data_IF_264996940227
#
_entry.id   IF_264996940227
#
_cell.length_a   1.000
_cell.length_b   1.000
_cell.length_c   1.000
_cell.angle_alpha   90.00
_cell.angle_beta   90.00
_cell.angle_gamma   90.00
#
_symmetry.space_group_name_H-M   'P 1'
#
loop_
_entity.id
_entity.type
_entity.pdbx_description
1 polymer ?
#
# COMPACT_ATOMS: atom_id res chain seq x y z
N UNK A 1 23.38 13.49 -13.83
CA UNK A 1 22.91 13.08 -12.87
C UNK A 1 21.35 12.77 -13.75
N UNK A 2 21.22 11.34 -13.47
CA UNK A 2 19.89 10.41 -14.10
C UNK A 2 19.18 11.13 -13.26
N UNK A 3 17.68 11.59 -14.00
CA UNK A 3 16.96 11.96 -13.41
C UNK A 3 16.04 10.82 -13.23
N UNK A 4 14.99 11.28 -11.68
CA UNK A 4 14.17 9.82 -11.46
C UNK A 4 13.42 9.93 -12.45
N UNK A 5 12.42 10.82 -13.14
CA UNK A 5 11.72 10.47 -14.31
C UNK A 5 12.36 9.92 -15.17
N UNK A 6 13.39 9.63 -15.74
CA UNK A 6 14.10 8.47 -16.42
C UNK A 6 14.34 7.14 -15.93
N UNK A 7 14.12 6.63 -14.41
CA UNK A 7 14.21 5.69 -14.09
C UNK A 7 12.71 5.51 -13.70
N UNK A 8 11.62 6.40 -13.48
CA UNK A 8 9.64 6.06 -14.18
C UNK A 8 9.88 5.30 -14.94
N UNK A 9 10.30 5.69 -16.11
CA UNK A 9 10.26 5.76 -17.52
C UNK A 9 10.95 3.71 -17.63
N UNK A 10 11.92 4.04 -17.66
CA UNK A 10 12.08 2.69 -17.61
C UNK A 10 12.00 1.44 -16.27
N UNK A 11 11.13 2.00 -15.28
CA UNK A 11 10.23 0.78 -14.83
C UNK A 11 8.52 0.53 -15.30
N UNK A 12 7.98 1.56 -15.77
CA UNK A 12 7.12 1.61 -16.78
C UNK A 12 7.28 0.93 -18.05
N UNK A 13 8.25 0.63 -18.69
CA UNK A 13 8.93 0.21 -19.54
C UNK A 13 9.06 -1.57 -19.21
N UNK A 14 8.94 -1.72 -18.92
CA UNK A 14 9.51 -3.18 -17.79
C UNK A 14 8.37 -3.70 -17.18
N UNK A 15 6.97 -2.85 -17.10
CA UNK A 15 5.97 -3.44 -16.65
C UNK A 15 5.00 -3.32 -17.52
N UNK A 16 4.83 -2.36 -18.23
CA UNK A 16 4.24 -2.32 -19.54
C UNK A 16 3.32 -3.85 -19.86
N UNK A 17 4.15 -4.72 -20.19
CA UNK A 17 3.21 -5.93 -20.76
C UNK A 17 2.96 -7.00 -19.44
N UNK A 18 3.80 -6.71 -18.46
CA UNK A 18 2.87 -7.48 -17.06
C UNK A 18 1.75 -6.92 -16.84
N UNK A 19 1.12 -8.27 -16.24
CA UNK A 19 -0.06 -8.32 -15.27
C UNK A 19 -0.43 -7.13 -14.50
N UNK A 20 0.97 -6.26 -14.22
CA UNK A 20 0.89 -5.29 -12.80
C UNK A 20 -0.10 -4.28 -12.78
N UNK A 21 0.33 -3.09 -14.29
CA UNK A 21 -0.46 -2.62 -14.82
C UNK A 21 -2.47 -2.89 -14.52
N UNK A 22 -2.44 -4.42 -15.29
CA UNK A 22 -3.78 -4.82 -15.33
C UNK A 22 -4.62 -4.54 -13.77
N UNK A 23 -3.31 -5.45 -13.25
CA UNK A 23 -3.85 -5.68 -11.12
C UNK A 23 -4.08 -3.91 -10.95
N UNK A 24 -3.32 -3.06 -10.85
CA UNK A 24 -4.06 -1.02 -10.34
C UNK A 24 -4.76 -0.92 -11.68
N UNK A 25 -5.75 -1.45 -12.20
CA UNK A 25 -6.58 -0.78 -12.78
C UNK A 25 -7.99 -1.39 -13.30
N UNK A 26 -7.95 -3.03 -13.12
CA UNK A 26 -9.51 -4.25 -12.88
C UNK A 26 -9.38 -4.45 -11.39
N UNK A 27 -8.33 -4.62 -10.66
CA UNK A 27 -8.83 -4.91 -9.49
C UNK A 27 -9.62 -3.67 -8.45
N UNK A 28 -9.29 -2.63 -8.71
CA UNK A 28 -9.79 -1.50 -7.95
C UNK A 28 -11.60 -1.23 -8.60
N UNK A 29 -11.53 -1.25 -9.99
CA UNK A 29 -12.62 -1.01 -10.67
C UNK A 29 -13.55 -2.30 -10.28
N UNK A 30 -13.51 -3.64 -10.14
CA UNK A 30 -13.99 -4.63 -10.38
C UNK A 30 -14.94 -4.83 -8.55
N UNK A 31 -13.58 -4.41 -7.64
CA UNK A 31 -13.85 -4.42 -6.33
C UNK A 31 -14.79 -3.43 -5.71
N UNK A 32 -14.31 -2.52 -6.24
CA UNK A 32 -15.32 -1.13 -6.07
C UNK A 32 -16.91 -1.50 -6.45
N UNK A 33 -17.30 -2.23 -8.00
CA UNK A 33 -18.26 -2.04 -8.41
C UNK A 33 -19.47 -3.68 -7.13
N UNK A 34 -18.25 -4.44 -6.85
CA UNK A 34 -19.07 -5.59 -6.05
C UNK A 34 -19.18 -4.93 -4.94
N UNK A 35 -18.77 -4.23 -4.01
CA UNK A 35 -19.66 -3.53 -2.87
C UNK A 35 -20.20 -2.80 -3.20
N UNK A 36 -20.33 -1.79 -4.41
CA UNK A 36 -20.87 -0.87 -4.38
C UNK A 36 -22.68 -1.54 -4.69
N UNK A 37 -22.77 -2.25 -5.62
CA UNK A 37 -23.98 -3.74 -5.30
C UNK A 37 -24.17 -3.92 -4.13
N UNK A 38 -23.32 -4.70 -3.84
CA UNK A 38 -23.77 -5.35 -2.57
C UNK A 38 -24.09 -4.49 -1.26
N UNK A 39 -24.10 -3.12 -1.77
CA UNK A 39 -24.69 -2.05 -0.48
C UNK A 39 -25.88 -1.50 -0.43
N UNK A 40 -26.11 -1.46 -2.02
CA UNK A 40 -27.25 -0.92 -2.59
C UNK A 40 -28.69 -1.55 -2.09
N UNK A 41 -28.53 -3.31 -1.82
CA UNK A 41 -29.24 -3.58 -1.37
C UNK A 41 -29.01 -4.47 0.33
N UNK A 42 -27.87 -3.91 0.79
CA UNK A 42 -27.87 -4.45 2.43
C UNK A 42 -28.43 -3.63 3.09
N UNK A 43 -29.29 -4.13 4.12
CA UNK A 43 -29.34 -3.03 4.97
C UNK A 43 -29.02 -2.37 6.52
N UNK A 44 -27.71 -2.53 5.95
CA UNK A 44 -26.84 -1.91 7.41
C UNK A 44 -26.95 -0.50 7.18
N UNK A 45 -26.09 0.42 7.96
CA UNK A 45 -25.95 1.57 8.99
C UNK A 45 -25.05 2.06 7.71
N UNK A 46 -25.19 3.27 7.25
CA UNK A 46 -24.41 4.09 5.94
C UNK A 46 -23.14 4.60 6.24
N UNK A 47 -22.98 4.80 7.51
CA UNK A 47 -21.46 4.30 7.91
C UNK A 47 -20.30 3.05 8.30
N UNK A 48 -21.59 2.02 8.78
CA UNK A 48 -20.84 1.19 8.22
C UNK A 48 -20.54 0.30 7.31
N UNK A 49 -21.35 0.94 5.94
CA UNK A 49 -21.12 0.22 4.91
C UNK A 49 -19.85 1.15 4.23
N UNK A 50 -19.81 2.14 4.14
CA UNK A 50 -18.26 3.02 3.99
C UNK A 50 -17.39 2.50 5.13
N UNK A 51 -17.60 2.35 5.87
CA UNK A 51 -16.65 1.50 7.15
C UNK A 51 -15.81 0.68 6.41
N UNK A 52 -16.67 -0.53 6.30
CA UNK A 52 -16.51 -1.78 5.92
C UNK A 52 -15.69 -2.00 4.56
N UNK A 53 -15.96 -1.16 3.55
CA UNK A 53 -15.73 -0.94 2.16
C UNK A 53 -14.22 -0.53 2.47
N UNK A 54 -14.23 0.67 3.09
CA UNK A 54 -12.69 1.56 3.17
C UNK A 54 -11.63 0.24 3.95
N UNK A 55 -12.13 -0.53 5.16
CA UNK A 55 -11.15 -1.05 5.40
C UNK A 55 -10.88 -2.75 4.71
N UNK A 56 -11.70 -3.07 3.97
CA UNK A 56 -11.40 -4.25 3.24
C UNK A 56 -10.38 -3.75 2.02
N UNK A 57 -10.40 -2.20 1.53
CA UNK A 57 -9.22 -2.10 0.55
C UNK A 57 -7.92 -1.75 2.44
N UNK A 58 -8.12 -1.48 2.66
CA UNK A 58 -6.82 -1.47 3.60
C UNK A 58 -6.05 -2.60 3.89
N UNK A 59 -7.51 -4.04 3.90
CA UNK A 59 -6.82 -5.17 4.63
C UNK A 59 -6.47 -6.09 3.63
N UNK A 60 -6.96 -5.41 2.10
CA UNK A 60 -6.47 -6.12 0.46
C UNK A 60 -4.45 -5.55 0.75
N UNK A 61 -4.52 -4.39 0.69
CA UNK A 61 -3.16 -3.19 -0.11
C UNK A 61 -2.43 -4.42 0.64
N UNK A 62 -2.11 -4.78 2.13
CA UNK A 62 -0.75 -5.67 1.87
C UNK A 62 -0.19 -7.32 1.11
N UNK A 63 -1.94 -7.72 1.24
CA UNK A 63 -1.51 -8.90 -0.27
C UNK A 63 -1.28 -7.92 -1.33
N UNK A 64 -2.01 -7.55 -2.11
CA UNK A 64 -1.45 -6.37 -3.13
C UNK A 64 -0.14 -6.29 -3.20
N UNK A 65 0.51 -5.72 -2.57
CA UNK A 65 1.58 -4.76 -2.49
C UNK A 65 2.64 -6.17 -2.33
N UNK A 66 2.33 -7.13 -1.43
CA UNK A 66 3.02 -8.53 -1.73
C UNK A 66 3.86 -8.81 -2.96
N UNK A 67 2.55 -9.34 -3.58
CA UNK A 67 2.36 -9.64 -5.24
C UNK A 67 3.11 -8.95 -6.26
N UNK A 68 2.71 -7.37 -6.22
CA UNK A 68 3.13 -6.31 -7.10
C UNK A 68 4.44 -6.45 -6.59
N UNK A 69 4.77 -6.27 -5.72
CA UNK A 69 6.44 -6.05 -5.27
C UNK A 69 7.49 -7.51 -5.96
N UNK A 70 6.39 -8.62 -5.50
CA UNK A 70 7.02 -9.88 -5.74
C UNK A 70 7.15 -9.91 -7.34
N UNK A 71 6.31 -9.72 -7.90
CA UNK A 71 6.38 -9.69 -9.40
C UNK A 71 7.08 -8.73 -10.22
N UNK A 72 7.66 -7.29 -9.89
CA UNK A 72 8.40 -6.89 -10.29
C UNK A 72 9.63 -7.07 -9.71
N UNK A 73 9.81 -7.76 -8.60
CA UNK A 73 11.11 -8.39 -8.09
C UNK A 73 11.80 -9.52 -9.01
N UNK A 74 10.96 -10.46 -9.61
CA UNK A 74 11.02 -11.24 -10.05
C UNK A 74 11.33 -10.87 -11.93
N UNK A 75 10.68 -10.03 -12.27
CA UNK A 75 11.19 -9.31 -13.47
C UNK A 75 12.56 -8.78 -13.10
N UNK A 76 13.10 -8.34 -12.46
CA UNK A 76 14.32 -7.78 -12.23
C UNK A 76 15.19 -8.97 -12.25
N UNK A 77 15.27 -10.12 -11.48
CA UNK A 77 15.67 -11.27 -11.16
C UNK A 77 15.69 -12.21 -12.72
N UNK A 78 14.57 -12.15 -13.37
CA UNK A 78 14.78 -12.76 -14.98
C UNK A 78 15.73 -11.64 -15.74
N UNK A 79 15.58 -10.56 -15.46
CA UNK A 79 16.63 -10.08 -16.55
C UNK A 79 18.09 -9.88 -15.73
N UNK A 80 18.55 -10.59 -16.19
CA UNK A 80 20.10 -11.58 -15.75
C UNK A 80 20.33 -10.91 -14.61
N UNK A 81 19.37 -11.63 -13.26
CA UNK A 81 19.70 -11.72 -11.81
C UNK A 81 20.40 -10.35 -11.55
N UNK A 82 19.85 -9.15 -11.39
CA UNK A 82 19.52 -7.83 -11.24
C UNK A 82 20.55 -6.87 -12.00
N UNK A 83 21.11 -7.52 -12.70
CA UNK A 83 22.93 -6.97 -13.53
C UNK A 83 22.12 -5.61 -14.24
N UNK A 84 20.91 -5.55 -15.04
CA UNK A 84 20.75 -4.34 -15.74
C UNK A 84 20.30 -3.51 -14.47
N UNK A 85 19.69 -3.64 -13.66
CA UNK A 85 19.18 -2.66 -11.89
C UNK A 85 20.33 -2.01 -11.57
N UNK A 86 21.52 -3.19 -11.60
CA UNK A 86 22.48 -2.71 -10.72
C UNK A 86 23.88 -1.62 -11.91
N UNK A 87 23.73 -2.67 -12.74
CA UNK A 87 25.01 -2.27 -14.20
C UNK A 87 25.09 -1.19 -14.34
N UNK A 88 23.49 -0.72 -14.84
CA UNK A 88 23.30 0.40 -16.29
C UNK A 88 22.75 1.55 -15.72
N UNK A 89 22.43 1.71 -14.49
CA UNK A 89 22.03 3.21 -13.82
C UNK A 89 23.26 3.79 -12.85
N UNK A 90 24.09 4.67 -12.79
CA UNK A 90 25.26 5.21 -12.11
C UNK A 90 24.79 5.42 -10.39
N UNK A 91 23.42 5.45 -9.99
CA UNK A 91 22.97 5.32 -8.88
C UNK A 91 22.32 4.61 -7.83
N UNK A 92 22.40 4.11 -7.28
CA UNK A 92 21.63 2.74 -7.10
C UNK A 92 20.44 3.55 -6.32
N UNK A 93 20.82 4.45 -5.57
CA UNK A 93 19.51 5.11 -4.97
C UNK A 93 18.58 5.96 -5.44
N UNK A 94 19.08 6.29 -6.39
CA UNK A 94 18.00 6.81 -7.75
C UNK A 94 16.99 5.70 -8.17
N UNK A 95 18.08 4.45 -8.39
CA UNK A 95 17.34 3.10 -8.92
C UNK A 95 16.00 2.67 -8.07
N UNK A 96 16.51 2.65 -6.95
CA UNK A 96 15.30 2.62 -5.54
C UNK A 96 14.64 3.18 -5.74
N UNK A 97 14.89 4.88 -5.00
CA UNK A 97 13.63 5.92 -5.09
C UNK A 97 12.66 5.91 -6.55
N UNK A 98 13.56 5.76 -7.75
CA UNK A 98 12.75 5.07 -8.75
C UNK A 98 11.72 4.09 -8.82
N UNK A 99 11.98 3.36 -8.63
CA UNK A 99 11.50 1.89 -8.17
C UNK A 99 10.05 2.19 -7.37
N UNK A 100 10.63 2.52 -6.00
CA UNK A 100 9.51 3.02 -5.04
C UNK A 100 8.39 3.89 -5.64
N UNK A 101 8.90 4.81 -5.98
CA UNK A 101 7.76 6.19 -6.66
C UNK A 101 6.94 5.77 -7.93
N UNK A 102 7.68 4.76 -9.15
CA UNK A 102 6.61 4.28 -9.72
C UNK A 102 5.52 3.29 -8.69
N UNK A 103 6.17 2.38 -8.26
CA UNK A 103 4.80 1.85 -7.28
C UNK A 103 4.00 2.47 -6.43
N UNK A 104 4.22 3.67 -6.08
CA UNK A 104 3.69 4.65 -5.28
C UNK A 104 2.59 5.62 -6.20
N UNK A 105 3.27 5.65 -7.64
CA UNK A 105 2.66 6.58 -8.53
C UNK A 105 1.35 5.24 -8.93
N UNK A 106 1.58 3.68 -9.21
CA UNK A 106 1.01 3.22 -9.45
C UNK A 106 -0.53 2.71 -8.33
N UNK A 107 -0.42 2.47 -6.95
CA UNK A 107 -1.11 2.58 -6.12
C UNK A 107 -1.78 4.19 -5.78
N UNK A 108 -1.54 5.18 -5.94
CA UNK A 108 -2.09 6.27 -6.07
C UNK A 108 -3.02 6.62 -6.78
N UNK A 109 -2.72 5.55 -8.28
CA UNK A 109 -3.93 5.66 -9.47
C UNK A 109 -5.04 4.59 -9.11
N UNK A 110 -4.50 3.52 -8.75
CA UNK A 110 -5.72 2.22 -8.57
C UNK A 110 -6.61 2.71 -6.98
N UNK A 111 -5.88 3.47 -5.84
CA UNK A 111 -6.50 3.92 -4.64
C UNK A 111 -7.61 5.18 -5.09
N UNK A 112 -7.25 5.83 -6.10
CA UNK A 112 -8.26 6.82 -6.48
C UNK A 112 -9.05 6.44 -7.50
N UNK A 113 -8.62 5.21 -8.19
CA UNK A 113 -9.99 4.63 -8.77
C UNK A 113 -10.68 3.76 -8.38
N UNK A 114 -9.92 2.77 -7.09
CA UNK A 114 -11.05 2.08 -6.47
C UNK A 114 -12.31 3.34 -5.60
N UNK A 115 -11.68 4.57 -5.07
CA UNK A 115 -12.79 5.10 -4.17
C UNK A 115 -13.11 5.87 -5.27
N UNK A 116 -13.22 6.76 -6.49
CA UNK A 116 -13.56 7.25 -6.92
C UNK A 116 -14.75 6.30 -7.78
N UNK A 117 -14.66 4.92 -8.02
CA UNK A 117 -15.53 3.92 -8.68
C UNK A 117 -16.65 4.01 -7.55
N UNK A 118 -16.06 2.95 -6.76
CA UNK A 118 -17.16 3.26 -5.59
C UNK A 118 -17.82 4.62 -5.55
N UNK A 119 -17.48 5.95 -4.81
CA UNK A 119 -18.42 7.34 -4.90
C UNK A 119 -19.11 7.13 -5.95
N UNK A 120 -18.98 7.01 -7.07
CA UNK A 120 -19.39 7.46 -8.27
C UNK A 120 -20.59 6.14 -8.08
N UNK A 121 -20.44 5.15 -7.99
CA UNK A 121 -21.78 3.87 -7.97
C UNK A 121 -22.70 4.14 -6.89
N UNK A 122 -21.97 4.80 -5.04
CA UNK A 122 -22.64 4.44 -4.42
C UNK A 122 -22.48 5.73 -3.39
N UNK A 123 -22.97 6.82 -4.45
CA UNK A 123 -22.99 8.14 -3.59
C UNK A 123 -23.71 9.03 -2.63
N UNK A 124 -23.57 8.31 -1.57
CA UNK A 124 -24.42 8.45 -0.24
C UNK A 124 -23.14 8.81 0.93
N UNK A 125 -21.93 9.24 0.75
CA UNK A 125 -20.87 10.04 1.42
C UNK A 125 -20.31 11.42 0.73
N UNK A 126 -19.94 11.90 1.26
CA UNK A 126 -19.35 13.18 0.54
C UNK A 126 -17.43 12.91 -0.16
N UNK A 127 -17.57 13.26 -1.05
CA UNK A 127 -16.46 13.46 -1.77
C UNK A 127 -14.78 13.55 -0.85
N UNK A 128 -15.37 14.10 -0.04
CA UNK A 128 -14.29 14.67 0.96
C UNK A 128 -13.49 13.84 1.83
N UNK A 129 -14.52 12.85 2.24
CA UNK A 129 -14.53 11.64 2.95
C UNK A 129 -13.39 10.89 2.01
N UNK A 130 -13.75 10.31 1.00
CA UNK A 130 -13.08 9.36 0.35
C UNK A 130 -11.50 10.44 -0.25
N UNK A 131 -11.44 11.25 -0.19
CA UNK A 131 -9.84 12.29 -0.35
C UNK A 131 -9.17 12.13 0.79
N UNK A 132 -10.02 12.65 2.34
CA UNK A 132 -9.20 12.27 3.21
C UNK A 132 -8.50 10.76 3.42
N UNK A 133 -9.31 9.35 3.13
CA UNK A 133 -9.19 8.04 3.59
C UNK A 133 -8.35 7.62 2.52
N UNK A 134 -8.22 8.18 0.89
CA UNK A 134 -7.59 7.47 -0.28
C UNK A 134 -5.77 8.10 0.55
N UNK A 135 -5.64 9.49 0.94
CA UNK A 135 -4.14 10.38 1.20
C UNK A 135 -4.10 9.53 2.20
N UNK A 136 -4.88 9.22 3.60
CA UNK A 136 -3.88 9.04 4.47
C UNK A 136 -3.38 7.26 4.26
N UNK A 137 -4.44 6.75 3.47
CA UNK A 137 -4.25 4.82 2.93
C UNK A 137 -3.02 5.12 2.16
N UNK A 138 -2.98 5.91 1.16
CA UNK A 138 -1.40 5.80 0.99
C UNK A 138 -0.24 6.48 1.48
N UNK A 139 -0.55 7.30 2.53
CA UNK A 139 0.47 7.15 3.81
C UNK A 139 0.81 6.11 4.73
N UNK A 140 0.05 5.42 5.05
CA UNK A 140 0.43 4.43 5.85
C UNK A 140 0.93 2.81 4.84
N UNK A 141 0.46 3.02 3.84
CA UNK A 141 0.89 1.65 2.62
C UNK A 141 2.54 1.80 2.75
N UNK A 142 2.94 2.96 2.16
CA UNK A 142 4.32 3.40 2.15
C UNK A 142 5.15 2.74 2.47
N UNK A 143 5.96 2.69 4.17
CA UNK A 143 6.21 2.11 5.14
C UNK A 143 5.76 0.18 4.48
N UNK A 144 4.90 -0.41 4.67
CA UNK A 144 4.75 -1.67 3.67
C UNK A 144 4.96 -1.89 2.44
N UNK A 145 5.58 -1.02 1.57
CA UNK A 145 6.38 -0.74 0.26
C UNK A 145 7.51 -1.16 0.71
N UNK A 146 8.25 -0.25 1.28
CA UNK A 146 9.33 -0.59 1.81
C UNK A 146 9.75 -2.01 2.76
N UNK A 147 9.11 -2.78 3.45
CA UNK A 147 9.50 -3.42 3.81
C UNK A 147 8.95 -4.68 2.81
N UNK A 148 8.31 -4.75 2.14
CA UNK A 148 8.25 -5.51 0.64
C UNK A 148 9.08 -5.56 0.20
N UNK A 149 10.02 -4.47 -0.92
CA UNK A 149 10.71 -4.02 -1.27
C UNK A 149 12.08 -4.84 -0.67
N UNK A 150 12.66 -4.76 0.53
CA UNK A 150 13.61 -5.18 1.14
C UNK A 150 13.40 -6.49 1.16
N UNK A 151 11.94 -7.04 1.61
CA UNK A 151 12.02 -8.76 1.19
C UNK A 151 11.95 -9.34 0.57
N UNK A 152 11.44 -8.72 -0.57
CA UNK A 152 11.23 -9.59 -2.37
C UNK A 152 12.59 -8.99 -2.84
N UNK A 153 13.46 -8.36 -2.74
CA UNK A 153 14.98 -8.38 -3.13
C UNK A 153 15.93 -9.14 -2.38
N UNK A 154 15.57 -9.19 -1.24
CA UNK A 154 16.62 -10.15 -0.31
C UNK A 154 16.03 -11.62 -0.33
N UNK A 155 15.17 -11.87 -0.43
CA UNK A 155 14.64 -13.15 -0.57
C UNK A 155 13.50 -14.26 -1.41
N UNK A 156 13.30 -12.77 -2.48
CA UNK A 156 12.90 -13.56 -3.78
C UNK A 156 11.36 -13.26 -3.70
N UNK A 157 10.51 -13.40 -4.79
CA UNK A 157 8.86 -12.92 -4.89
C UNK A 157 8.55 -14.04 -3.84
N UNK A 158 8.04 -15.09 -3.91
CA UNK A 158 7.99 -16.33 -2.17
C UNK A 158 7.92 -15.40 -1.37
N UNK A 159 8.80 -15.17 -0.48
CA UNK A 159 8.70 -14.16 0.57
C UNK A 159 8.35 -12.94 0.46
N UNK A 160 8.06 -12.23 -0.17
CA UNK A 160 7.44 -11.08 -0.40
C UNK A 160 5.83 -10.97 -0.55
N UNK A 161 5.12 -12.80 -1.36
CA UNK A 161 3.96 -12.66 -1.58
C UNK A 161 3.59 -13.40 0.14
N UNK A 162 4.49 -14.47 1.02
CA UNK A 162 3.64 -14.96 1.63
C UNK A 162 3.90 -14.11 2.82
N UNK A 163 4.84 -12.67 2.90
CA UNK A 163 4.63 -11.67 4.20
C UNK A 163 3.19 -11.07 3.51
N UNK A 164 3.06 -10.90 2.29
CA UNK A 164 1.46 -10.06 2.35
C UNK A 164 0.31 -10.91 2.28
N UNK A 165 0.40 -11.85 2.42
CA UNK A 165 -0.80 -13.31 2.99
C UNK A 165 -0.73 -12.94 4.31
N UNK A 166 0.44 -13.17 5.23
CA UNK A 166 0.51 -12.83 6.69
C UNK A 166 0.10 -11.33 7.46
N UNK A 167 0.41 -10.18 6.27
CA UNK A 167 0.52 -8.95 6.76
C UNK A 167 -1.58 -8.93 6.49
N UNK A 168 -2.01 -9.28 5.58
CA UNK A 168 -3.09 -9.07 5.79
C UNK A 168 -4.06 -9.77 6.10
N UNK A 169 -3.77 -10.66 6.76
CA UNK A 169 -4.23 -11.56 8.24
C UNK A 169 -4.03 -10.70 9.57
N UNK A 170 -2.74 -9.94 9.43
CA UNK A 170 -2.46 -8.76 11.13
C UNK A 170 -3.78 -7.83 10.71
N UNK A 171 -3.97 -7.38 9.47
CA UNK A 171 -4.75 -5.90 9.37
C UNK A 171 -5.97 -6.28 9.50
N UNK A 172 -6.90 -7.49 8.96
CA UNK A 172 -7.74 -7.95 9.40
C UNK A 172 -7.94 -8.30 10.59
N UNK A 173 -7.59 -8.97 11.57
CA UNK A 173 -6.90 -9.13 13.21
C UNK A 173 -7.04 -7.33 13.91
N UNK A 174 -6.56 -6.91 13.66
CA UNK A 174 -6.25 -5.18 14.00
C UNK A 174 -7.92 -4.58 13.85
N UNK A 175 -9.25 -4.80 13.04
CA UNK A 175 -10.39 -4.70 12.96
C UNK A 175 -10.92 -5.32 14.55
N UNK A 176 -10.67 -6.47 14.52
CA UNK A 176 -11.46 -7.24 15.61
C UNK A 176 -11.84 -6.61 17.06
N UNK A 177 -11.45 -5.78 17.68
CA UNK A 177 -10.51 -5.11 18.75
C UNK A 177 -9.63 -5.63 19.67
N UNK A 178 -9.07 -6.84 18.75
CA UNK A 178 -7.95 -7.59 19.52
C UNK A 178 -6.27 -6.42 19.57
N UNK A 179 -6.34 -5.66 18.70
CA UNK A 179 -5.15 -4.47 18.20
C UNK A 179 -5.37 -3.33 19.15
N UNK A 180 -6.86 -2.97 19.82
CA UNK A 180 -6.94 -1.83 20.10
C UNK A 180 -5.87 -1.17 20.96
N UNK A 181 -4.84 -1.97 21.72
CA UNK A 181 -3.75 -1.28 22.48
C UNK A 181 -2.68 -1.25 21.58
N UNK A 182 -2.60 -2.04 20.86
CA UNK A 182 -0.90 -2.19 20.05
C UNK A 182 -0.27 -1.45 18.53
N UNK A 183 -1.90 -1.55 18.04
CA UNK A 183 -1.93 -1.25 16.73
C UNK A 183 -1.37 0.07 16.19
N UNK A 184 -0.78 0.68 17.09
CA UNK A 184 0.33 1.65 16.74
C UNK A 184 1.60 1.21 16.34
N UNK A 185 1.96 0.21 16.95
CA UNK A 185 3.71 -0.62 16.60
C UNK A 185 3.18 -1.07 15.29
N UNK A 186 2.48 -1.55 15.03
CA UNK A 186 2.03 -2.62 13.93
C UNK A 186 1.98 -1.73 12.70
N UNK A 187 2.87 -2.45 11.24
CA UNK A 187 2.60 -1.20 10.54
C UNK A 187 1.60 -1.85 9.62
N UNK A 188 1.01 -3.07 9.47
CA UNK A 188 -0.05 -3.56 9.24
C UNK A 188 -1.69 -3.38 9.61
N UNK A 189 -1.47 -2.43 10.83
CA UNK A 189 -2.77 -2.05 11.36
C UNK A 189 -2.91 -0.20 10.94
N UNK A 190 -2.32 -0.13 10.76
CA UNK A 190 -2.10 1.84 10.31
C UNK A 190 -3.32 2.06 8.83
N UNK A 191 -3.36 1.06 8.11
CA UNK A 191 -4.46 1.50 7.14
C UNK A 191 -5.26 1.15 7.78
N UNK A 192 -5.81 0.19 8.06
CA UNK A 192 -6.81 -0.38 8.39
C UNK A 192 -7.49 0.98 9.97
N UNK A 193 -6.98 1.17 10.58
CA UNK A 193 -7.26 2.26 12.04
C UNK A 193 -7.27 3.51 11.45
N UNK A 194 -6.59 3.79 10.05
CA UNK A 194 -6.62 5.15 9.32
C UNK A 194 -8.35 5.42 8.84
N UNK A 195 -8.55 3.91 8.18
CA UNK A 195 -9.95 4.12 7.92
C UNK A 195 -11.39 3.92 9.09
N UNK A 196 -10.91 3.66 9.84
CA UNK A 196 -12.01 3.51 10.94
C UNK A 196 -11.76 4.76 11.47
N UNK A 197 -10.92 5.58 11.73
CA UNK A 197 -11.08 6.83 12.33
C UNK A 197 -11.24 7.96 11.47
N UNK A 198 -11.22 7.90 10.27
CA UNK A 198 -11.50 8.92 9.51
C UNK A 198 -13.10 8.61 8.92
N UNK A 199 -14.05 7.44 9.15
CA UNK A 199 -14.99 7.35 8.98
C UNK A 199 -15.67 7.70 10.60
N UNK A 200 -15.02 7.33 11.46
CA UNK A 200 -15.51 8.03 12.78
C UNK A 200 -15.56 9.81 12.68
N UNK A 201 -14.64 10.40 12.19
CA UNK A 201 -14.20 12.01 12.26
C UNK A 201 -15.78 12.50 11.84
N UNK A 202 -16.06 11.84 10.46
CA UNK A 202 -17.02 12.04 9.69
C UNK A 202 -18.78 11.52 10.62
N UNK A 203 -18.73 10.33 10.82
CA UNK A 203 -20.61 10.01 11.71
C UNK A 203 -20.63 10.13 12.57
N UNK A 204 -19.76 10.39 13.81
CA UNK A 204 -19.22 10.61 15.03
C UNK A 204 -17.94 11.74 15.58
N UNK A 205 -18.73 13.35 15.55
CA UNK A 205 -17.54 13.74 15.52
C UNK A 205 -17.18 13.99 16.99
N UNK A 206 -18.14 13.87 17.72
CA UNK A 206 -17.82 14.42 19.27
C UNK A 206 -16.83 12.94 19.72
N UNK A 207 -16.98 11.57 19.35
CA UNK A 207 -16.56 10.47 20.07
C UNK A 207 -15.10 10.48 18.87
N UNK A 208 -15.08 10.98 17.85
CA UNK A 208 -13.43 11.12 17.58
C UNK A 208 -13.01 11.98 18.07
N UNK A 209 -13.25 12.93 18.71
CA UNK A 209 -12.58 14.11 19.62
C UNK A 209 -12.05 13.79 20.95
N UNK A 210 -12.99 12.41 21.57
CA UNK A 210 -12.06 11.62 22.79
C UNK A 210 -10.94 11.43 22.45
N UNK A 211 -10.36 10.56 21.29
CA UNK A 211 -9.94 9.54 20.90
C UNK A 211 -8.90 9.96 19.76
N UNK A 212 -8.78 11.62 19.36
CA UNK A 212 -8.00 12.14 18.09
C UNK A 212 -6.80 11.97 18.82
N UNK A 213 -6.17 12.20 20.00
CA UNK A 213 -4.87 11.84 20.37
C UNK A 213 -4.47 10.86 20.41
N UNK A 214 -5.52 9.72 20.46
CA UNK A 214 -4.68 8.28 20.25
C UNK A 214 -4.14 8.09 18.97
N UNK A 215 -5.14 8.73 17.83
CA UNK A 215 -5.06 8.29 16.46
C UNK A 215 -3.62 9.15 16.15
N UNK A 216 -3.44 10.65 16.70
CA UNK A 216 -1.96 11.29 15.74
C UNK A 216 -1.07 10.72 16.43
N UNK A 217 -1.00 10.31 17.55
CA UNK A 217 0.23 9.25 18.70
C UNK A 217 0.58 8.29 17.43
N UNK A 218 -0.45 7.21 16.76
CA UNK A 218 -0.17 6.32 16.51
C UNK A 218 0.14 6.90 14.84
N UNK A 219 -0.38 8.19 14.39
CA UNK A 219 0.00 8.29 13.14
C UNK A 219 1.72 8.85 12.88
N UNK A 220 1.59 9.66 14.27
CA UNK A 220 3.28 9.92 14.12
C UNK A 220 4.54 8.67 14.24
N UNK A 221 3.82 8.16 14.98
CA UNK A 221 4.99 6.42 15.02
C UNK A 221 4.88 6.44 13.50
N UNK A 222 3.91 6.00 13.11
CA UNK A 222 3.96 5.51 11.50
C UNK A 222 4.81 6.22 10.38
N UNK A 223 4.67 7.25 10.46
CA UNK A 223 5.55 8.39 9.90
C UNK A 223 7.14 8.36 10.50
N UNK A 224 7.31 8.14 11.88
CA UNK A 224 8.48 7.94 12.05
C UNK A 224 9.27 6.84 11.61
N UNK A 225 8.75 5.97 11.84
CA UNK A 225 8.96 4.46 11.66
C UNK A 225 9.03 4.49 9.84
N UNK A 226 8.21 5.08 9.36
CA UNK A 226 8.23 5.06 8.12
C UNK A 226 9.69 5.91 7.27
N UNK A 227 10.06 6.91 7.95
CA UNK A 227 11.44 7.52 7.70
C UNK A 227 12.45 6.77 7.97
N UNK A 228 12.73 6.04 9.27
CA UNK A 228 13.73 5.30 9.81
C UNK A 228 13.63 3.89 8.20
N UNK A 229 12.63 3.40 8.35
CA UNK A 229 12.81 2.13 7.36
C UNK A 229 13.20 3.13 5.71
N UNK A 230 12.93 3.78 5.36
CA UNK A 230 13.29 4.68 4.04
C UNK A 230 14.94 5.08 4.39
N UNK A 231 15.73 4.94 4.91
CA UNK A 231 16.74 5.71 5.70
C UNK A 231 17.81 4.01 5.35
N UNK A 232 17.16 2.64 6.66
CA UNK A 232 17.97 1.55 6.50
C UNK A 232 17.51 1.24 5.09
N UNK A 233 16.51 1.19 4.43
CA UNK A 233 15.98 0.53 2.63
C UNK A 233 17.35 1.47 1.70
N UNK A 234 17.79 2.46 2.04
CA UNK A 234 18.23 3.64 1.02
C UNK A 234 20.02 3.36 1.46
N UNK A 235 20.73 2.63 2.60
CA UNK A 235 21.88 2.66 3.19
C UNK A 235 21.76 1.11 3.17
N UNK A 236 21.09 0.33 3.19
CA UNK A 236 20.75 -1.61 2.76
C UNK A 236 20.65 -1.61 1.41
N UNK A 237 20.37 -0.69 0.29
CA UNK A 237 19.92 -0.74 -1.14
C UNK A 237 21.50 -0.25 -2.01
N UNK A 238 22.06 0.93 -1.21
CA UNK A 238 23.38 1.58 -1.26
C UNK A 238 24.82 0.00 -1.39
N UNK A 239 24.85 -0.93 -0.66
CA UNK A 239 25.52 -1.72 -0.39
C UNK A 239 25.17 -3.19 -0.80
N UNK A 240 24.26 -3.35 -1.43
CA UNK A 240 23.08 -4.48 -1.82
C UNK A 240 24.01 -5.11 -3.14
N UNK A 241 23.97 -6.35 -3.41
CA UNK A 241 24.72 -6.44 -4.47
C UNK A 241 24.24 -7.33 -5.64
N UNK A 242 22.85 -7.78 -5.45
CA UNK A 242 21.78 -8.44 -6.15
C UNK A 242 21.46 -10.00 -5.18
N UNK A 243 20.70 -10.57 -4.87
CA UNK A 243 20.19 -11.81 -4.09
C UNK A 243 20.98 -12.79 -4.07
N UNK A 244 21.79 -13.15 -2.79
CA UNK A 244 22.21 -14.35 -3.28
C UNK A 244 21.58 -15.83 -3.23
N UNK A 245 21.46 -15.56 -4.18
CA UNK A 245 20.35 -16.94 -5.07
C UNK A 245 21.64 -17.69 -6.16
N UNK A 246 22.84 -18.21 -5.43
CA UNK A 246 23.99 -18.91 -5.85
C UNK A 246 23.03 -20.22 -5.69
N UNK A 247 22.58 -20.61 -6.49
CA UNK A 247 21.67 -22.36 -7.26
C UNK A 247 20.21 -21.48 -7.65
#
# INVERSE_FOLDING_TARGET
>A
MVSVVRCWKAEYQKCKHSILLYMHSIIPIICAAIFAGYYHISRWELATKISAYLEVLAVAFPFLIGIIVGLVVQIENQAGHYQLLLGTIPSRMATYIGKLGFLMICAFGATFLALGTFAALYRDAPASLYLKAGILLLITMLPIYLIHLFVGMSFGKGASMGLGIAGSLIAALMITGLGDTTWKYIPWAWGVRAMDYTVLAWDSPQLYAQVKTDFFSGMIISVCCTVCLLIASLVWFHGWEGGKNSE
#
